data_IF_663468369295
#
_entry.id   IF_663468369295
#
_cell.length_a   1.000
_cell.length_b   1.000
_cell.length_c   1.000
_cell.angle_alpha   90.00
_cell.angle_beta   90.00
_cell.angle_gamma   90.00
#
_symmetry.space_group_name_H-M   'P 1'
#
loop_
_entity.id
_entity.type
_entity.pdbx_description
1 polymer ?
#
# COMPACT_ATOMS: atom_id res chain seq x y z
N UNK A 1 -86.96 21.99 59.50
CA UNK A 1 -86.31 21.31 58.70
C UNK A 1 -86.56 20.03 57.96
N UNK A 2 -87.41 19.60 57.21
CA UNK A 2 -87.45 18.16 56.80
C UNK A 2 -86.40 17.92 56.08
N UNK A 3 -85.38 16.60 56.51
CA UNK A 3 -85.02 16.29 55.79
C UNK A 3 -85.33 14.95 55.54
N UNK A 4 -86.41 14.90 53.56
CA UNK A 4 -86.72 14.40 52.73
C UNK A 4 -86.09 12.98 53.12
N UNK A 5 -86.04 11.80 53.72
CA UNK A 5 -85.32 10.49 53.67
C UNK A 5 -85.24 9.77 52.42
N UNK A 6 -86.49 9.73 52.25
CA UNK A 6 -86.43 9.48 50.44
C UNK A 6 -85.16 10.11 49.55
N UNK A 7 -84.89 11.14 49.37
CA UNK A 7 -84.22 12.05 48.85
C UNK A 7 -82.79 11.12 49.19
N UNK A 8 -82.36 10.83 50.49
CA UNK A 8 -81.02 10.35 50.83
C UNK A 8 -80.69 9.32 50.88
N UNK A 9 -81.31 8.58 50.73
CA UNK A 9 -81.92 6.97 50.30
C UNK A 9 -81.55 6.97 48.75
N UNK A 10 -82.07 7.40 48.12
CA UNK A 10 -81.89 7.96 46.62
C UNK A 10 -80.61 8.11 46.12
N UNK A 11 -79.89 9.45 47.07
CA UNK A 11 -78.37 10.01 46.32
C UNK A 11 -77.59 8.90 46.70
N UNK A 12 -77.91 8.08 48.30
CA UNK A 12 -76.67 7.36 48.60
C UNK A 12 -76.78 5.67 47.91
N UNK A 13 -77.89 5.44 47.33
CA UNK A 13 -78.40 4.18 46.31
C UNK A 13 -77.70 4.42 45.31
N UNK A 14 -77.78 6.02 44.76
CA UNK A 14 -77.72 6.20 43.42
C UNK A 14 -75.63 6.52 43.30
N UNK A 15 -75.25 7.20 44.38
CA UNK A 15 -73.73 6.77 44.68
C UNK A 15 -72.99 5.95 44.89
N UNK A 16 -73.72 5.15 45.69
CA UNK A 16 -73.16 3.65 45.65
C UNK A 16 -73.16 2.96 43.86
N UNK A 17 -74.00 3.26 43.06
CA UNK A 17 -74.17 2.43 42.02
C UNK A 17 -73.02 3.20 41.32
N UNK A 18 -72.74 4.66 41.11
CA UNK A 18 -71.43 5.27 40.54
C UNK A 18 -70.71 4.96 41.47
N UNK A 19 -70.28 4.40 42.42
CA UNK A 19 -68.92 3.61 43.26
C UNK A 19 -68.72 2.52 42.77
N UNK A 20 -69.62 1.75 42.09
CA UNK A 20 -69.59 0.32 42.11
C UNK A 20 -69.31 0.31 40.55
N UNK A 21 -70.21 1.31 40.04
CA UNK A 21 -69.88 1.18 38.01
C UNK A 21 -68.16 1.91 37.73
N UNK A 22 -67.83 3.10 38.33
CA UNK A 22 -66.35 3.58 38.35
C UNK A 22 -65.24 2.03 39.11
N UNK A 23 -65.73 1.42 40.04
CA UNK A 23 -64.58 0.32 40.55
C UNK A 23 -64.95 -0.76 39.26
N UNK A 24 -65.89 -0.98 38.55
CA UNK A 24 -66.06 -2.12 37.85
C UNK A 24 -65.42 -1.50 36.50
N UNK A 25 -65.68 -0.08 36.45
CA UNK A 25 -64.63 0.53 35.40
C UNK A 25 -63.61 0.69 35.19
N UNK A 26 -62.98 0.67 36.68
CA UNK A 26 -61.41 0.86 36.98
C UNK A 26 -60.53 -0.54 36.62
N UNK A 27 -61.33 -1.67 36.61
CA UNK A 27 -61.06 -3.47 36.90
C UNK A 27 -60.27 -3.54 35.17
N UNK A 28 -60.30 -2.79 34.46
CA UNK A 28 -59.73 -3.08 32.88
C UNK A 28 -58.01 -3.04 32.88
N UNK A 29 -57.73 -4.66 33.85
CA UNK A 29 -56.36 -4.27 34.04
C UNK A 29 -55.93 -4.50 32.35
N UNK A 30 -54.88 -3.93 32.31
CA UNK A 30 -54.13 -3.57 31.02
C UNK A 30 -53.28 -5.03 31.10
N UNK A 31 -53.46 -5.74 30.41
CA UNK A 31 -52.67 -7.15 30.44
C UNK A 31 -51.47 -6.84 29.52
N UNK A 32 -50.16 -7.32 30.64
CA UNK A 32 -48.97 -7.58 30.57
C UNK A 32 -48.76 -8.49 29.39
N UNK A 33 -47.50 -7.75 28.16
CA UNK A 33 -47.17 -8.50 27.23
C UNK A 33 -46.21 -8.38 27.38
N UNK A 34 -45.31 -9.47 26.57
CA UNK A 34 -44.17 -9.82 26.17
C UNK A 34 -43.71 -9.19 24.73
N UNK A 35 -42.29 -9.04 25.06
CA UNK A 35 -41.35 -8.76 23.40
C UNK A 35 -40.34 -9.28 23.58
N UNK A 36 -39.70 -9.39 22.48
CA UNK A 36 -38.33 -9.93 21.75
C UNK A 36 -37.85 -9.37 21.63
N UNK A 37 -36.65 -8.80 21.76
CA UNK A 37 -36.45 -7.15 20.19
C UNK A 37 -34.91 -7.02 20.88
N UNK A 38 -33.98 -7.01 19.81
CA UNK A 38 -32.34 -6.23 19.59
C UNK A 38 -32.21 -5.04 20.16
N UNK A 39 -31.51 -4.72 21.34
CA UNK A 39 -31.34 -3.01 22.29
C UNK A 39 -30.43 -2.93 20.95
N UNK A 40 -30.95 -1.52 20.07
CA UNK A 40 -30.44 -0.86 19.01
C UNK A 40 -30.31 0.58 19.60
N UNK A 41 -30.37 1.36 20.41
CA UNK A 41 -30.54 2.58 21.21
C UNK A 41 -30.77 1.84 22.72
N UNK A 42 -30.06 3.46 23.59
CA UNK A 42 -29.99 2.90 24.65
C UNK A 42 -29.03 4.79 25.69
N UNK A 43 -30.31 5.17 26.34
CA UNK A 43 -30.10 6.39 27.21
C UNK A 43 -30.32 5.75 28.12
N UNK A 44 -29.91 7.03 29.68
CA UNK A 44 -30.63 6.97 30.67
C UNK A 44 -31.83 6.87 30.67
N UNK A 45 -32.65 6.04 31.19
CA UNK A 45 -33.63 6.14 31.68
C UNK A 45 -34.62 5.88 30.46
N UNK A 46 -34.33 5.01 29.13
CA UNK A 46 -34.90 4.46 27.99
C UNK A 46 -33.74 3.58 26.83
N UNK A 47 -34.48 2.61 26.28
CA UNK A 47 -33.88 1.82 25.46
C UNK A 47 -35.00 1.89 23.84
N UNK A 48 -34.42 1.55 22.96
CA UNK A 48 -35.38 1.03 21.94
C UNK A 48 -34.84 -0.67 21.42
N UNK A 49 -36.31 -1.50 21.87
CA UNK A 49 -35.69 -2.73 21.29
C UNK A 49 -36.58 -2.87 19.49
N UNK A 50 -35.75 -3.29 18.94
CA UNK A 50 -36.45 -3.98 17.49
C UNK A 50 -36.22 -5.90 17.10
N UNK A 51 -37.23 -6.06 16.63
CA UNK A 51 -37.48 -7.68 16.21
C UNK A 51 -37.52 -7.31 14.47
N UNK A 52 -36.50 -6.54 13.97
CA UNK A 52 -36.43 -6.03 12.09
C UNK A 52 -37.97 -5.89 12.10
N UNK A 53 -39.10 -6.06 12.34
CA UNK A 53 -40.47 -5.34 11.42
C UNK A 53 -41.39 -4.75 12.65
N UNK A 54 -41.26 -4.36 13.99
CA UNK A 54 -41.24 -3.63 14.84
C UNK A 54 -40.30 -3.09 15.91
N UNK A 55 -40.39 -1.73 16.61
CA UNK A 55 -39.55 -1.32 17.70
C UNK A 55 -40.67 -0.44 18.46
N UNK A 56 -39.78 -0.61 19.60
CA UNK A 56 -40.79 0.03 20.87
C UNK A 56 -39.59 0.17 21.71
N UNK A 57 -40.20 1.53 22.57
CA UNK A 57 -39.53 1.75 23.39
C UNK A 57 -39.47 1.54 24.88
N UNK A 58 -38.40 0.95 25.32
CA UNK A 58 -38.78 0.20 27.16
C UNK A 58 -38.11 0.96 27.43
N UNK A 59 -38.56 1.63 29.35
CA UNK A 59 -38.71 2.42 29.90
C UNK A 59 -37.39 1.88 30.72
N UNK A 60 -36.37 1.47 30.23
CA UNK A 60 -35.17 0.93 30.94
C UNK A 60 -34.11 1.10 30.42
N UNK A 61 -32.69 1.01 30.83
CA UNK A 61 -31.42 1.30 30.39
C UNK A 61 -30.73 0.21 30.13
N UNK A 62 -30.77 -0.15 28.77
CA UNK A 62 -30.25 -2.03 28.06
C UNK A 62 -29.10 -1.47 27.35
N UNK A 63 -27.97 -2.82 27.61
CA UNK A 63 -26.98 -2.57 26.74
C UNK A 63 -27.33 -2.75 24.62
N UNK A 64 -26.99 -1.75 24.47
CA UNK A 64 -27.18 -2.03 22.97
C UNK A 64 -25.86 -3.16 22.44
N UNK A 65 -26.90 -4.11 21.29
CA UNK A 65 -26.58 -5.23 20.67
C UNK A 65 -27.03 -6.36 21.39
N UNK A 66 -27.85 -6.19 22.52
CA UNK A 66 -28.28 -7.43 23.55
C UNK A 66 -29.92 -7.43 23.47
N UNK A 67 -29.93 -9.13 22.91
CA UNK A 67 -31.44 -9.52 22.73
C UNK A 67 -31.84 -9.34 24.06
N UNK A 68 -33.07 -9.03 24.74
CA UNK A 68 -33.99 -8.82 25.75
C UNK A 68 -35.29 -9.49 25.41
N UNK A 69 -36.06 -10.44 26.38
CA UNK A 69 -37.47 -10.37 26.57
C UNK A 69 -37.91 -9.55 27.34
N UNK A 70 -38.57 -8.49 27.01
CA UNK A 70 -39.22 -7.50 28.51
C UNK A 70 -40.37 -8.15 28.26
N UNK A 71 -41.23 -8.01 29.52
CA UNK A 71 -42.91 -8.35 30.11
C UNK A 71 -43.33 -7.26 30.96
N UNK A 72 -43.62 -6.50 30.17
CA UNK A 72 -44.34 -5.60 31.10
C UNK A 72 -45.75 -4.80 30.65
N UNK A 73 -46.63 -3.47 30.87
CA UNK A 73 -47.37 -3.63 30.48
C UNK A 73 -47.25 -2.27 28.77
N UNK A 74 -47.96 -2.84 27.92
CA UNK A 74 -47.80 -1.49 26.21
C UNK A 74 -48.50 -0.56 26.83
N UNK A 75 -47.86 0.73 26.32
CA UNK A 75 -48.42 2.20 26.50
C UNK A 75 -48.24 2.36 25.40
N UNK A 76 -49.29 2.87 23.96
CA UNK A 76 -48.81 3.59 23.21
C UNK A 76 -49.26 5.02 23.28
N UNK A 77 -48.08 5.03 22.60
CA UNK A 77 -48.03 6.86 22.90
C UNK A 77 -47.67 7.31 21.31
N UNK A 78 -48.03 9.24 21.18
CA UNK A 78 -48.09 9.68 19.65
C UNK A 78 -46.87 9.44 19.02
N UNK A 79 -45.59 9.04 19.83
CA UNK A 79 -44.48 8.74 19.44
C UNK A 79 -44.35 7.31 18.97
N UNK A 80 -45.08 6.55 18.90
CA UNK A 80 -44.95 5.41 18.47
C UNK A 80 -45.18 4.13 19.94
N UNK A 81 -45.18 2.68 20.20
CA UNK A 81 -45.24 2.04 21.00
C UNK A 81 -44.31 1.77 21.83
N UNK A 82 -44.81 2.24 23.46
CA UNK A 82 -43.97 2.06 24.38
C UNK A 82 -44.16 1.04 25.53
N UNK A 83 -43.30 0.75 26.47
CA UNK A 83 -43.55 -0.49 27.38
C UNK A 83 -42.86 -0.25 28.81
N UNK A 84 -43.62 -0.03 29.63
CA UNK A 84 -42.96 0.04 30.98
C UNK A 84 -42.80 -1.49 31.31
N UNK A 85 -40.96 -1.62 31.88
CA UNK A 85 -41.02 -3.15 32.15
C UNK A 85 -41.29 -3.44 33.37
N UNK A 86 -41.82 -4.82 33.80
CA UNK A 86 -42.16 -5.08 34.52
C UNK A 86 -40.65 -6.18 35.01
N UNK A 87 -40.38 -6.87 34.26
CA UNK A 87 -39.28 -8.01 33.80
C UNK A 87 -38.31 -7.61 32.85
N UNK A 88 -37.19 -7.67 32.45
CA UNK A 88 -36.48 -7.54 31.86
C UNK A 88 -35.05 -8.74 31.30
N UNK A 89 -34.82 -9.72 30.82
CA UNK A 89 -34.11 -10.63 30.76
C UNK A 89 -33.58 -10.31 29.34
N UNK A 90 -32.10 -10.97 29.42
CA UNK A 90 -31.53 -11.27 28.47
C UNK A 90 -32.05 -12.75 27.72
N UNK A 91 -32.44 -12.89 26.60
CA UNK A 91 -32.44 -13.99 25.72
C UNK A 91 -32.39 -14.27 24.30
N UNK A 92 -32.57 -15.10 24.13
CA UNK A 92 -31.90 -16.06 22.40
C UNK A 92 -33.19 -15.16 21.31
N UNK A 93 -32.91 -14.53 19.77
CA UNK A 93 -33.49 -13.98 19.19
C UNK A 93 -34.54 -15.35 18.89
N UNK A 94 -36.32 -15.10 18.65
CA UNK A 94 -37.35 -15.77 18.52
C UNK A 94 -37.40 -15.11 16.97
N UNK A 95 -37.08 -14.17 16.26
CA UNK A 95 -37.23 -13.74 14.83
C UNK A 95 -35.93 -13.94 14.46
N UNK A 96 -36.70 -13.51 12.88
CA UNK A 96 -35.71 -13.83 11.83
C UNK A 96 -34.25 -12.83 11.55
N UNK A 97 -33.14 -12.94 11.31
CA UNK A 97 -32.04 -12.46 11.24
C UNK A 97 -31.73 -12.58 9.59
N UNK A 98 -31.18 -11.74 9.02
CA UNK A 98 -30.56 -11.47 8.16
C UNK A 98 -28.99 -11.63 8.48
N UNK A 99 -28.58 -12.49 6.63
CA UNK A 99 -27.04 -12.53 7.05
C UNK A 99 -26.51 -12.29 5.72
N UNK A 100 -25.25 -11.70 6.56
CA UNK A 100 -24.29 -11.02 5.57
C UNK A 100 -23.28 -11.32 5.24
N UNK A 101 -22.65 -11.68 3.98
CA UNK A 101 -21.36 -12.29 4.12
C UNK A 101 -20.13 -11.30 3.12
N UNK A 102 -19.46 -11.00 4.14
CA UNK A 102 -18.30 -9.88 3.53
C UNK A 102 -17.16 -9.69 4.34
N UNK A 103 -16.09 -8.25 3.64
CA UNK A 103 -14.75 -8.48 4.40
C UNK A 103 -15.02 -7.74 5.45
N UNK A 104 -14.70 -8.06 6.82
CA UNK A 104 -14.66 -6.93 7.86
C UNK A 104 -13.04 -5.70 7.67
N UNK A 105 -13.82 -4.63 7.82
CA UNK A 105 -13.14 -3.00 7.17
C UNK A 105 -13.26 -2.19 8.63
N UNK A 106 -12.93 -2.54 9.97
CA UNK A 106 -12.57 -1.81 10.45
C UNK A 106 -11.38 -0.12 10.21
N UNK A 107 -11.98 0.99 10.13
CA UNK A 107 -11.47 1.81 10.13
C UNK A 107 -12.13 3.59 10.61
N UNK A 108 -12.39 4.51 10.46
CA UNK A 108 -13.73 5.19 10.94
C UNK A 108 -14.53 4.96 11.45
N UNK A 109 -14.73 3.65 11.28
CA UNK A 109 -15.75 2.84 12.21
C UNK A 109 -15.67 1.62 11.19
N UNK A 110 -16.84 0.79 11.70
CA UNK A 110 -16.82 -0.42 11.51
C UNK A 110 -17.28 -1.42 10.09
N UNK A 111 -17.21 -1.64 8.81
CA UNK A 111 -17.82 -2.05 7.91
C UNK A 111 -17.70 -3.08 7.16
N UNK A 112 -18.65 -4.04 6.65
CA UNK A 112 -18.56 -5.58 5.85
C UNK A 112 -18.64 -4.62 4.37
N UNK A 113 -17.55 -5.06 3.45
CA UNK A 113 -17.96 -5.12 2.42
C UNK A 113 -17.76 -6.60 1.56
N UNK A 114 -19.00 -5.94 0.71
CA UNK A 114 -20.17 -7.14 -0.19
C UNK A 114 -19.90 -6.49 -1.41
N UNK A 115 -19.10 -6.11 -2.35
CA UNK A 115 -19.29 -5.32 -2.92
C UNK A 115 -19.42 -3.70 -2.98
N UNK A 116 -20.93 -3.90 -2.10
CA UNK A 116 -20.87 -2.56 -1.21
C UNK A 116 -20.79 -2.15 0.26
N UNK A 117 -20.94 -1.29 0.59
CA UNK A 117 -20.10 -0.75 2.15
C UNK A 117 -21.29 -0.61 2.41
N UNK A 118 -21.44 -1.83 3.65
CA UNK A 118 -21.95 -2.06 5.31
C UNK A 118 -21.63 -1.73 6.02
N UNK A 119 -22.02 -0.52 6.79
CA UNK A 119 -21.99 -0.41 7.97
C UNK A 119 -22.49 -1.02 9.39
N UNK A 120 -21.16 -1.70 10.05
CA UNK A 120 -21.86 -2.52 11.19
C UNK A 120 -21.99 -1.22 12.58
N UNK A 121 -23.09 -1.63 13.24
CA UNK A 121 -23.58 -0.67 14.06
C UNK A 121 -22.40 -0.59 15.59
N UNK A 122 -21.82 -2.28 15.54
CA UNK A 122 -21.15 -2.47 16.96
C UNK A 122 -19.62 -3.16 16.22
N UNK A 123 -18.80 -3.42 16.71
CA UNK A 123 -17.41 -3.49 16.58
C UNK A 123 -17.66 -5.68 16.66
N UNK A 124 -17.17 -6.47 15.50
CA UNK A 124 -16.99 -7.49 15.77
C UNK A 124 -15.64 -8.11 16.17
N UNK A 125 -15.21 -9.25 17.03
CA UNK A 125 -13.74 -9.98 17.20
C UNK A 125 -13.53 -10.69 15.51
N UNK A 126 -13.04 -10.02 14.63
CA UNK A 126 -12.55 -10.30 13.71
C UNK A 126 -10.79 -9.41 13.00
N UNK A 127 -10.15 -9.63 11.94
CA UNK A 127 -9.06 -9.12 11.34
C UNK A 127 -9.85 -8.12 10.37
N UNK A 128 -9.09 -6.91 10.77
CA UNK A 128 -9.21 -6.11 9.46
C UNK A 128 -8.87 -7.14 8.09
N UNK A 129 -9.73 -6.76 6.79
CA UNK A 129 -9.78 -7.88 5.65
C UNK A 129 -10.39 -8.92 5.60
N UNK A 130 -10.52 -9.40 7.08
CA UNK A 130 -11.08 -11.11 7.46
C UNK A 130 -12.56 -11.18 6.50
N UNK A 131 -12.97 -11.70 5.73
CA UNK A 131 -13.69 -12.65 5.28
C UNK A 131 -14.79 -13.08 6.42
N UNK A 132 -15.94 -12.56 6.88
CA UNK A 132 -17.03 -12.75 8.06
C UNK A 132 -18.47 -12.85 7.20
N UNK A 133 -18.88 -13.81 7.75
CA UNK A 133 -20.84 -14.50 7.61
C UNK A 133 -21.00 -13.94 9.07
N UNK A 134 -21.62 -12.55 8.71
CA UNK A 134 -22.49 -12.00 10.25
C UNK A 134 -24.32 -12.21 10.18
N UNK A 135 -24.67 -12.78 10.97
CA UNK A 135 -26.32 -12.73 11.29
C UNK A 135 -26.74 -11.67 12.03
N UNK A 136 -27.51 -10.74 11.70
CA UNK A 136 -28.20 -9.74 12.33
C UNK A 136 -28.92 -9.27 12.26
N UNK A 137 -29.71 -7.50 12.28
CA UNK A 137 -30.71 -7.29 11.86
C UNK A 137 -30.32 -5.63 11.65
N UNK A 138 -31.27 -5.46 10.56
CA UNK A 138 -31.00 -3.72 10.03
C UNK A 138 -31.49 -2.71 11.04
N UNK A 139 -31.27 -2.02 11.72
CA UNK A 139 -31.74 -0.35 11.40
C UNK A 139 -31.30 0.88 11.71
N UNK A 140 -32.06 1.71 11.21
CA UNK A 140 -31.62 2.62 10.86
C UNK A 140 -30.26 3.04 9.93
N UNK A 141 -30.10 2.11 8.89
CA UNK A 141 -29.03 2.30 7.77
C UNK A 141 -28.04 1.30 8.49
N UNK A 142 -28.03 1.10 9.53
CA UNK A 142 -26.44 0.33 10.05
C UNK A 142 -27.35 -1.30 10.22
N UNK A 143 -26.59 -1.98 10.22
CA UNK A 143 -26.38 -3.69 10.31
C UNK A 143 -25.87 -4.05 12.26
N UNK A 144 -27.17 -4.55 12.58
CA UNK A 144 -26.44 -4.79 14.21
C UNK A 144 -26.03 -6.45 14.18
N UNK A 145 -24.83 -6.43 14.49
CA UNK A 145 -24.85 -7.86 14.80
C UNK A 145 -24.70 -8.61 15.70
N UNK A 146 -25.00 -9.75 15.60
CA UNK A 146 -25.44 -10.97 16.70
C UNK A 146 -24.72 -12.25 16.49
N UNK A 147 -24.14 -12.66 15.77
CA UNK A 147 -23.50 -13.85 15.22
C UNK A 147 -22.79 -13.76 14.64
N UNK A 148 -21.58 -14.24 14.45
CA UNK A 148 -20.75 -14.27 13.47
C UNK A 148 -19.85 -15.35 13.23
N UNK A 149 -19.20 -16.19 11.55
CA UNK A 149 -18.36 -17.05 11.75
C UNK A 149 -17.20 -16.42 10.45
N UNK A 150 -16.47 -16.31 11.56
CA UNK A 150 -15.24 -16.24 10.78
C UNK A 150 -14.39 -17.20 9.48
N UNK A 151 -14.22 -16.60 8.23
CA UNK A 151 -14.07 -17.65 7.01
C UNK A 151 -12.74 -17.64 6.40
N UNK A 152 -11.62 -16.38 7.01
CA UNK A 152 -10.71 -16.66 6.74
C UNK A 152 -10.29 -15.39 5.92
N UNK A 153 -9.02 -14.85 5.17
CA UNK A 153 -8.34 -13.99 4.58
C UNK A 153 -8.84 -14.47 2.85
N UNK A 154 -9.64 -13.36 2.17
CA UNK A 154 -8.95 -13.67 0.72
C UNK A 154 -7.91 -14.07 0.02
N UNK A 155 -8.39 -15.24 -0.61
CA UNK A 155 -7.05 -15.93 -1.17
C UNK A 155 -6.28 -15.16 -2.64
N UNK A 156 -6.86 -14.20 -3.27
CA UNK A 156 -6.39 -13.29 -4.06
C UNK A 156 -7.00 -11.83 -4.32
N UNK A 157 -7.09 -11.45 -5.12
CA UNK A 157 -7.17 -10.03 -5.40
C UNK A 157 -8.49 -10.27 -5.99
N UNK A 158 -9.43 -9.05 -5.34
CA UNK A 158 -10.95 -9.27 -6.04
C UNK A 158 -11.84 -7.62 -5.92
N UNK A 159 -11.74 -7.06 -7.58
CA UNK A 159 -12.12 -5.61 -7.23
C UNK A 159 -13.68 -5.05 -6.08
N UNK A 160 -12.84 -4.06 -5.76
CA UNK A 160 -13.62 -3.34 -3.98
C UNK A 160 -13.22 -4.36 -2.95
N UNK A 161 -12.80 -5.99 -3.19
CA UNK A 161 -12.38 -6.23 -2.08
C UNK A 161 -11.02 -5.85 -1.16
N UNK A 162 -10.68 -6.21 0.50
CA UNK A 162 -9.77 -6.58 0.85
C UNK A 162 -8.81 -7.60 -0.22
N UNK A 163 -7.38 -7.59 0.24
CA UNK A 163 -6.34 -8.13 -0.37
C UNK A 163 -5.17 -7.81 0.73
N UNK A 164 -4.44 -9.12 1.03
CA UNK A 164 -2.79 -8.53 1.62
C UNK A 164 -2.32 -8.97 0.74
N UNK A 165 -0.89 -8.36 0.42
CA UNK A 165 -0.03 -8.56 -0.41
C UNK A 165 1.52 -8.51 -0.17
N UNK A 166 2.40 -9.38 0.08
CA UNK A 166 3.76 -9.05 0.20
C UNK A 166 4.52 -8.84 -1.17
N UNK A 167 5.77 -8.02 -1.04
CA UNK A 167 6.42 -7.59 -2.08
C UNK A 167 7.76 -6.97 -1.76
N UNK A 168 8.28 -6.81 -2.98
CA UNK A 168 9.55 -5.53 -2.71
C UNK A 168 9.21 -5.20 -3.43
N UNK A 169 9.74 -2.91 -2.93
CA UNK A 169 9.20 -2.09 -3.87
C UNK A 169 10.36 -1.93 -4.75
N UNK A 170 9.61 -1.94 -5.99
CA UNK A 170 10.57 -1.39 -6.87
C UNK A 170 10.80 0.10 -7.36
N UNK A 171 9.57 1.14 -7.17
CA UNK A 171 9.93 2.57 -7.54
C UNK A 171 8.60 2.82 -6.30
N UNK A 172 9.28 4.28 -5.53
CA UNK A 172 8.52 5.30 -5.26
C UNK A 172 8.34 6.61 -5.95
N UNK A 173 7.58 7.41 -5.62
CA UNK A 173 7.16 8.54 -5.93
C UNK A 173 5.71 8.98 -6.24
N UNK A 174 5.45 9.21 -7.54
CA UNK A 174 3.76 9.70 -7.87
C UNK A 174 3.08 8.60 -7.46
N UNK A 175 3.95 7.47 -8.17
CA UNK A 175 2.81 5.82 -7.61
C UNK A 175 4.34 4.93 -7.03
N UNK A 176 3.79 4.07 -6.02
CA UNK A 176 4.57 3.23 -5.39
C UNK A 176 4.29 1.71 -6.36
N UNK A 177 5.20 0.90 -6.74
CA UNK A 177 5.13 -0.06 -7.80
C UNK A 177 5.82 -1.16 -6.42
N UNK A 178 4.78 -2.50 -6.07
CA UNK A 178 5.94 -3.60 -5.58
C UNK A 178 5.87 -5.05 -6.39
N UNK A 179 6.82 -5.35 -6.15
CA UNK A 179 6.71 -6.95 -7.31
C UNK A 179 6.25 -8.01 -6.21
N UNK A 180 5.61 -8.91 -6.55
CA UNK A 180 4.54 -10.26 -5.51
C UNK A 180 5.53 -10.78 -5.83
N UNK A 181 6.69 -11.13 -6.43
CA UNK A 181 7.17 -12.59 -6.97
C UNK A 181 6.61 -12.81 -8.84
N UNK A 182 5.22 -12.33 -9.43
CA UNK A 182 4.88 -12.54 -10.37
C UNK A 182 4.49 -11.37 -11.29
N UNK A 183 3.89 -10.07 -10.19
CA UNK A 183 3.72 -8.86 -11.56
C UNK A 183 3.83 -7.78 -10.30
N UNK A 184 3.77 -6.68 -11.45
CA UNK A 184 4.21 -5.42 -10.76
C UNK A 184 2.97 -5.10 -10.31
N UNK A 185 2.25 -4.73 -8.65
CA UNK A 185 1.61 -4.11 -8.24
C UNK A 185 1.09 -2.52 -7.67
N UNK A 186 0.51 -1.95 -8.56
CA UNK A 186 0.73 -0.48 -7.59
C UNK A 186 -0.36 -0.06 -6.33
N UNK A 187 0.41 0.22 -5.69
CA UNK A 187 0.17 0.56 -3.97
C UNK A 187 -0.04 2.03 -3.95
N UNK A 188 -1.04 2.41 -3.36
CA UNK A 188 -1.49 3.74 -2.80
C UNK A 188 -1.19 3.85 -1.19
N UNK A 189 -0.41 4.36 -0.78
CA UNK A 189 0.22 4.75 0.33
C UNK A 189 -0.83 5.70 1.06
N UNK A 190 -0.99 5.57 2.09
CA UNK A 190 -1.98 7.08 2.73
C UNK A 190 -1.18 8.24 2.44
N UNK A 191 -1.63 9.52 3.03
CA UNK A 191 -0.96 10.42 2.57
C UNK A 191 0.04 10.82 3.88
N UNK A 192 1.44 11.37 3.11
CA UNK A 192 2.72 11.36 3.61
C UNK A 192 3.09 10.16 4.63
N UNK A 193 3.08 9.04 3.50
CA UNK A 193 3.86 7.74 3.84
C UNK A 193 4.27 7.48 2.20
N UNK A 194 5.67 7.65 2.91
CA UNK A 194 6.45 6.90 1.47
C UNK A 194 7.16 5.94 1.82
N UNK A 195 7.23 4.75 0.45
CA UNK A 195 8.03 3.33 1.22
C UNK A 195 9.01 3.53 0.04
N UNK A 196 10.37 3.31 0.71
CA UNK A 196 12.12 3.54 -0.18
C UNK A 196 11.61 1.95 -0.65
N UNK A 197 12.80 2.30 -2.21
CA UNK A 197 12.81 1.13 -3.45
C UNK A 197 13.71 0.30 -2.51
N UNK A 198 13.90 -1.16 -2.84
CA UNK A 198 14.42 -2.33 -2.06
C UNK A 198 13.95 -2.78 -0.74
N UNK A 199 13.09 -1.92 -0.37
CA UNK A 199 12.18 -2.55 1.00
C UNK A 199 11.25 -3.47 0.63
N UNK A 200 11.12 -4.74 1.13
CA UNK A 200 10.45 -5.52 1.54
C UNK A 200 9.24 -5.25 2.28
N UNK A 201 8.11 -5.24 2.16
CA UNK A 201 6.63 -4.97 2.51
C UNK A 201 5.06 -5.81 2.64
N UNK A 202 4.76 -5.59 3.38
CA UNK A 202 2.87 -6.72 3.59
C UNK A 202 2.12 -5.41 3.62
N UNK A 203 1.74 -5.18 2.68
CA UNK A 203 0.42 -4.28 2.50
C UNK A 203 -0.78 -4.90 2.46
N UNK A 204 -1.76 -4.55 3.28
CA UNK A 204 -3.50 -5.23 3.58
C UNK A 204 -4.15 -3.45 2.46
N UNK A 205 -4.96 -3.58 1.91
CA UNK A 205 -5.47 -2.17 1.03
C UNK A 205 -6.77 -2.49 0.41
N UNK A 206 -7.58 -1.88 -0.22
CA UNK A 206 -8.74 -2.08 -1.20
C UNK A 206 -8.29 -2.36 -2.57
N UNK A 207 -8.32 -3.40 -2.97
CA UNK A 207 -8.46 -3.75 -4.84
C UNK A 207 -9.49 -3.15 -5.15
N UNK A 208 -8.28 -2.68 -6.41
CA UNK A 208 -8.74 -2.17 -7.64
C UNK A 208 -8.27 -2.50 -8.92
N UNK A 209 -9.20 -3.26 -9.59
CA UNK A 209 -9.01 -3.52 -11.05
C UNK A 209 -8.81 -3.35 -12.25
N UNK A 210 -8.10 -2.43 -12.95
CA UNK A 210 -7.82 -1.91 -14.48
C UNK A 210 -7.08 -2.54 -15.41
N UNK A 211 -6.32 -2.07 -15.77
CA UNK A 211 -5.13 -2.47 -16.74
C UNK A 211 -4.13 -3.56 -15.34
N UNK A 212 -4.20 -3.06 -14.33
CA UNK A 212 -3.18 -3.56 -13.61
C UNK A 212 -4.37 -3.66 -11.97
N UNK A 213 -3.51 -4.91 -11.25
CA UNK A 213 -3.76 -4.76 -9.49
C UNK A 213 -3.36 -3.05 -9.08
N UNK A 214 -4.30 -2.21 -8.38
CA UNK A 214 -3.68 -1.23 -7.72
C UNK A 214 -4.60 -1.47 -6.20
N UNK A 215 -3.91 -1.57 -5.29
CA UNK A 215 -3.95 -1.46 -3.88
C UNK A 215 -4.23 -0.02 -3.11
N UNK A 216 -5.58 0.44 -2.78
CA UNK A 216 -5.67 1.43 -1.99
C UNK A 216 -5.66 1.18 -0.26
N UNK A 217 -4.45 1.77 0.61
CA UNK A 217 -4.21 1.74 1.79
C UNK A 217 -4.68 2.70 2.77
N UNK A 218 -5.31 2.06 3.96
CA UNK A 218 -6.52 3.24 4.58
C UNK A 218 -5.67 3.38 5.28
N UNK A 219 -4.65 2.93 6.38
CA UNK A 219 -3.98 3.44 7.43
C UNK A 219 -2.17 3.15 7.09
N UNK A 220 -1.64 3.90 8.01
CA UNK A 220 -0.09 3.28 8.34
C UNK A 220 -0.07 1.94 8.89
N UNK A 221 -0.61 1.33 9.47
CA UNK A 221 -1.02 0.03 10.01
C UNK A 221 -1.32 -1.01 9.59
N UNK A 222 -1.56 -0.88 8.20
CA UNK A 222 -1.95 -1.49 7.04
C UNK A 222 -0.99 -2.04 6.42
N UNK A 223 0.54 -1.51 6.86
CA UNK A 223 1.60 -1.30 5.93
C UNK A 223 2.64 -2.33 6.97
N UNK A 224 3.13 -3.25 6.61
CA UNK A 224 4.31 -3.90 7.50
C UNK A 224 5.77 -3.99 6.98
N UNK A 225 6.65 -3.28 7.05
CA UNK A 225 7.72 -3.40 6.79
C UNK A 225 8.40 -4.71 6.73
N UNK A 226 9.18 -5.47 6.14
CA UNK A 226 9.42 -6.89 7.00
C UNK A 226 10.88 -6.17 6.63
N UNK A 227 11.45 -5.57 6.49
CA UNK A 227 13.41 -5.14 6.20
C UNK A 227 13.31 -5.00 4.73
N UNK A 228 14.76 -5.33 4.11
CA UNK A 228 15.44 -4.86 3.15
C UNK A 228 15.25 -6.47 2.25
N UNK A 229 15.00 -6.26 0.88
CA UNK A 229 15.19 -7.38 0.03
C UNK A 229 16.26 -8.16 -0.14
N UNK A 230 15.69 -9.15 -0.81
CA UNK A 230 17.10 -10.23 -0.11
C UNK A 230 18.23 -10.43 -1.32
N UNK A 231 19.34 -9.86 -0.66
CA UNK A 231 20.73 -9.93 -1.55
C UNK A 231 20.85 -11.20 -2.51
N UNK A 232 21.48 -10.70 -3.42
CA UNK A 232 21.61 -12.00 -4.47
C UNK A 232 23.05 -11.75 -5.60
N UNK A 233 23.85 -12.25 -6.01
CA UNK A 233 24.76 -11.79 -6.90
C UNK A 233 23.91 -11.37 -8.21
N UNK A 234 24.78 -10.74 -9.09
CA UNK A 234 24.27 -9.47 -9.74
C UNK A 234 23.76 -10.66 -11.08
N UNK A 235 24.77 -11.75 -11.25
CA UNK A 235 23.96 -13.07 -12.60
C UNK A 235 22.90 -13.30 -12.21
N UNK A 236 22.08 -13.86 -10.83
CA UNK A 236 21.34 -14.50 -10.30
C UNK A 236 20.33 -13.64 -9.94
N UNK A 237 20.33 -12.29 -9.44
CA UNK A 237 19.35 -11.62 -9.02
C UNK A 237 18.35 -11.56 -10.29
N UNK A 238 16.68 -11.74 -9.50
CA UNK A 238 15.59 -11.56 -10.43
C UNK A 238 15.31 -10.60 -9.97
N UNK A 239 13.68 -10.02 -10.30
CA UNK A 239 13.16 -8.85 -10.00
C UNK A 239 12.56 -8.67 -8.44
N UNK A 240 12.73 -7.63 -8.24
CA UNK A 240 12.86 -7.53 -6.56
C UNK A 240 14.10 -8.02 -5.89
N UNK A 241 15.06 -8.43 -6.46
CA UNK A 241 16.27 -8.56 -5.21
C UNK A 241 17.12 -7.33 -5.59
N UNK A 242 17.88 -7.60 -4.40
CA UNK A 242 19.15 -6.39 -4.18
C UNK A 242 19.95 -7.41 -5.10
N UNK A 243 20.96 -6.97 -6.46
CA UNK A 243 21.85 -7.42 -6.79
C UNK A 243 23.01 -6.67 -6.64
N UNK A 244 23.80 -7.71 -6.32
CA UNK A 244 25.33 -6.91 -5.57
C UNK A 244 26.29 -7.55 -6.50
N UNK A 245 27.59 -6.88 -6.82
CA UNK A 245 28.66 -7.19 -7.78
C UNK A 245 29.55 -6.36 -8.00
N UNK A 246 30.67 -6.46 -8.50
CA UNK A 246 31.97 -5.56 -9.11
C UNK A 246 31.27 -5.71 -10.46
N UNK A 247 31.52 -4.55 -10.94
CA UNK A 247 31.60 -4.13 -12.12
C UNK A 247 32.32 -2.86 -12.98
N UNK A 248 32.94 -2.93 -13.82
CA UNK A 248 33.64 -1.88 -14.94
C UNK A 248 32.49 -1.17 -15.40
N UNK A 249 32.59 0.40 -14.98
CA UNK A 249 31.61 1.22 -16.54
C UNK A 249 32.28 0.89 -17.97
N UNK A 250 31.12 0.84 -18.33
CA UNK A 250 31.59 0.83 -20.26
C UNK A 250 31.29 1.63 -20.40
N UNK A 251 30.11 2.92 -20.37
CA UNK A 251 29.45 3.86 -20.67
C UNK A 251 28.77 4.69 -19.84
N UNK A 252 28.52 5.39 -20.22
CA UNK A 252 27.95 6.82 -19.21
C UNK A 252 26.76 7.71 -20.50
N UNK A 253 26.20 8.44 -19.32
CA UNK A 253 24.82 9.17 -19.77
C UNK A 253 24.11 9.26 -18.49
N UNK A 254 22.68 9.24 -19.10
CA UNK A 254 21.27 9.05 -17.88
C UNK A 254 21.63 7.78 -17.09
N UNK A 255 22.26 6.87 -17.36
CA UNK A 255 22.51 5.58 -16.53
C UNK A 255 23.59 4.70 -17.11
N UNK A 256 24.62 4.41 -16.54
CA UNK A 256 25.72 3.38 -16.93
C UNK A 256 25.82 2.01 -17.52
N UNK A 257 26.57 2.22 -18.28
CA UNK A 257 26.44 0.54 -18.81
C UNK A 257 27.76 -0.60 -18.16
N UNK A 258 27.34 -1.34 -17.73
CA UNK A 258 28.41 -1.92 -16.90
C UNK A 258 28.67 -3.42 -17.97
N UNK A 259 30.11 -3.57 -17.70
CA UNK A 259 30.65 -4.61 -18.20
C UNK A 259 30.07 -6.13 -17.85
N UNK A 260 29.37 -6.35 -16.49
CA UNK A 260 28.69 -7.37 -15.94
C UNK A 260 27.18 -7.47 -16.15
N UNK A 261 26.67 -6.87 -17.01
CA UNK A 261 25.07 -7.30 -17.05
C UNK A 261 24.94 -6.62 -18.33
N UNK A 262 23.75 -6.90 -19.14
CA UNK A 262 23.28 -6.57 -20.32
C UNK A 262 22.54 -4.55 -19.77
N UNK A 263 21.73 -5.09 -18.22
CA UNK A 263 21.28 -3.93 -17.46
C UNK A 263 21.40 -2.62 -17.41
N UNK A 264 20.75 -1.59 -18.05
CA UNK A 264 21.18 -0.11 -17.28
C UNK A 264 21.08 0.48 -15.46
N UNK A 265 22.31 0.68 -14.66
CA UNK A 265 22.54 1.35 -14.12
C UNK A 265 22.16 2.68 -14.19
N UNK A 266 20.89 2.82 -12.88
CA UNK A 266 20.41 4.26 -12.33
C UNK A 266 20.59 4.89 -10.96
N UNK A 267 20.66 6.10 -10.77
CA UNK A 267 20.37 6.65 -9.40
C UNK A 267 21.80 6.66 -9.47
N UNK A 268 23.02 6.50 -10.00
CA UNK A 268 24.44 6.40 -9.54
C UNK A 268 25.41 7.07 -10.80
N UNK A 269 26.48 7.71 -10.70
CA UNK A 269 27.38 8.73 -11.65
C UNK A 269 28.19 8.28 -11.68
N UNK A 270 28.82 8.12 -12.23
CA UNK A 270 30.50 7.08 -12.48
C UNK A 270 30.73 7.73 -13.43
N UNK A 271 32.45 7.22 -14.18
CA UNK A 271 32.90 7.72 -15.09
C UNK A 271 33.43 6.22 -16.03
N UNK A 272 33.42 6.26 -17.74
CA UNK A 272 33.95 5.20 -17.99
C UNK A 272 34.97 4.66 -17.58
N UNK A 273 35.39 3.33 -17.31
CA UNK A 273 36.83 2.36 -16.74
C UNK A 273 36.69 2.49 -15.36
N UNK A 274 35.93 3.30 -14.53
CA UNK A 274 35.74 2.62 -13.08
C UNK A 274 35.43 1.59 -12.26
N UNK A 275 35.76 1.14 -11.67
CA UNK A 275 35.43 -0.17 -11.18
C UNK A 275 34.58 0.13 -9.99
N UNK A 276 32.82 -0.36 -10.32
CA UNK A 276 32.05 0.36 -9.42
C UNK A 276 32.02 -1.13 -7.73
N UNK A 277 31.63 -0.89 -6.74
CA UNK A 277 30.93 -1.89 -5.80
C UNK A 277 29.71 -1.45 -6.26
N UNK A 278 28.85 -2.52 -6.76
CA UNK A 278 27.38 -2.51 -7.15
C UNK A 278 26.17 -2.91 -5.86
N UNK A 279 25.33 -2.21 -5.05
CA UNK A 279 23.99 -3.05 -4.49
C UNK A 279 22.95 -2.18 -5.00
N UNK A 280 22.39 -2.76 -5.71
CA UNK A 280 20.90 -2.16 -6.74
C UNK A 280 19.76 -3.55 -6.59
N UNK A 281 18.82 -2.22 -6.94
CA UNK A 281 17.63 -3.05 -6.85
C UNK A 281 17.66 -3.52 -8.43
N UNK A 282 17.46 -4.89 -8.50
CA UNK A 282 16.83 -5.88 -9.84
C UNK A 282 15.21 -4.80 -9.92
N UNK A 283 15.20 -4.12 -11.17
CA UNK A 283 13.94 -3.77 -11.52
C UNK A 283 13.71 -4.39 -13.25
N UNK A 284 12.75 -4.69 -13.38
CA UNK A 284 12.53 -5.34 -14.35
C UNK A 284 13.39 -5.22 -15.74
N UNK A 285 13.42 -4.20 -16.55
CA UNK A 285 14.51 -3.57 -17.17
C UNK A 285 15.78 -2.75 -16.71
N UNK A 286 15.78 -3.03 -15.92
CA UNK A 286 16.96 -1.60 -15.22
C UNK A 286 17.61 -2.17 -13.81
N UNK A 287 18.06 -1.60 -13.50
CA UNK A 287 19.18 -1.61 -11.72
C UNK A 287 19.42 -0.31 -10.96
N UNK A 288 18.29 -0.06 -10.27
CA UNK A 288 18.52 0.98 -9.58
C UNK A 288 19.73 1.00 -8.89
N UNK A 289 20.52 2.01 -8.14
CA UNK A 289 21.24 2.02 -7.52
C UNK A 289 21.04 2.52 -5.60
N UNK A 290 21.17 1.28 -5.06
CA UNK A 290 20.66 1.82 -4.00
C UNK A 290 21.74 2.12 -2.51
N UNK A 291 22.90 1.50 -2.99
CA UNK A 291 24.37 1.71 -2.52
C UNK A 291 25.33 1.12 -2.94
N UNK A 292 26.09 2.02 -4.18
CA UNK A 292 27.24 1.71 -5.35
C UNK A 292 28.39 3.15 -4.87
N UNK A 293 29.73 2.58 -5.03
CA UNK A 293 30.50 2.84 -4.99
C UNK A 293 31.72 2.89 -5.73
N UNK A 294 32.27 3.82 -6.45
CA UNK A 294 33.61 3.21 -6.96
C UNK A 294 35.02 2.77 -6.31
N UNK A 295 35.26 1.70 -6.31
CA UNK A 295 36.03 1.16 -5.75
C UNK A 295 37.89 0.85 -6.15
N UNK A 296 37.77 1.46 -7.53
CA UNK A 296 38.95 1.90 -8.00
C UNK A 296 38.66 2.63 -9.16
N UNK A 297 39.61 3.98 -9.00
CA UNK A 297 38.90 5.13 -10.26
C UNK A 297 39.83 4.53 -11.53
N UNK A 298 38.89 5.04 -12.87
CA UNK A 298 39.73 4.97 -13.87
C UNK A 298 41.24 5.21 -13.77
N UNK A 299 41.82 6.13 -13.19
CA UNK A 299 43.34 7.38 -13.38
C UNK A 299 44.02 6.03 -12.83
N UNK A 300 43.72 4.77 -11.81
CA UNK A 300 44.49 3.59 -11.53
C UNK A 300 44.66 2.43 -12.57
N UNK A 301 44.21 2.97 -13.68
CA UNK A 301 44.42 1.86 -14.30
C UNK A 301 45.92 1.90 -14.87
N UNK A 302 46.28 0.54 -15.27
CA UNK A 302 47.51 0.60 -15.56
C UNK A 302 47.94 1.23 -17.03
N UNK A 303 48.98 1.84 -17.89
CA UNK A 303 49.20 2.56 -19.19
C UNK A 303 49.19 0.57 -20.17
N UNK A 304 48.10 0.63 -20.88
CA UNK A 304 48.07 -0.45 -21.68
C UNK A 304 48.28 -0.17 -23.15
N UNK A 305 48.71 0.96 -24.00
CA UNK A 305 49.14 0.92 -24.76
C UNK A 305 50.13 -0.24 -25.72
N UNK A 306 50.64 -0.91 -25.17
CA UNK A 306 51.57 -2.10 -25.67
C UNK A 306 50.38 -3.37 -25.83
N UNK A 307 48.79 -3.43 -25.00
CA UNK A 307 48.27 -4.10 -24.65
C UNK A 307 46.88 -4.11 -25.56
N UNK A 308 46.77 -3.79 -27.15
CA UNK A 308 45.48 -4.01 -27.79
C UNK A 308 45.25 -4.67 -27.88
N UNK A 309 43.52 -4.61 -27.37
CA UNK A 309 42.60 -5.72 -27.37
C UNK A 309 41.48 -4.81 -28.22
N UNK A 310 40.86 -5.09 -29.44
CA UNK A 310 39.70 -4.31 -30.01
C UNK A 310 38.70 -4.80 -29.30
N UNK A 311 37.61 -3.38 -28.50
CA UNK A 311 36.67 -3.45 -28.06
C UNK A 311 36.41 -3.12 -26.49
N UNK A 312 38.10 -3.60 -25.53
CA UNK A 312 38.48 -3.19 -24.52
C UNK A 312 38.71 -2.21 -24.20
N UNK A 313 37.88 -1.31 -22.83
CA UNK A 313 38.36 -0.32 -22.44
C UNK A 313 39.63 -0.46 -21.93
N UNK A 314 40.45 0.59 -21.86
CA UNK A 314 42.06 0.74 -21.01
C UNK A 314 42.54 2.48 -20.98
N UNK A 315 43.37 2.36 -20.33
CA UNK A 315 44.36 3.86 -20.22
C UNK A 315 45.39 3.40 -21.12
N UNK A 316 45.39 4.49 -21.84
CA UNK A 316 46.50 4.61 -22.38
C UNK A 316 47.62 5.98 -22.34
N UNK A 317 48.84 6.23 -21.81
CA UNK A 317 49.57 7.42 -21.75
C UNK A 317 50.80 6.94 -22.36
N UNK A 318 51.70 8.34 -22.92
CA UNK A 318 52.73 8.52 -24.11
C UNK A 318 53.12 9.89 -24.32
N UNK A 319 53.82 9.89 -25.21
CA UNK A 319 54.26 11.29 -26.09
C UNK A 319 53.58 11.40 -27.38
N UNK A 320 52.91 12.67 -27.90
CA UNK A 320 52.11 12.41 -28.70
C UNK A 320 53.17 12.80 -30.09
N UNK A 321 53.86 11.65 -30.82
CA UNK A 321 54.66 11.84 -31.61
C UNK A 321 54.56 12.69 -33.31
N UNK A 322 53.11 12.81 -33.23
CA UNK A 322 52.96 13.80 -34.87
C UNK A 322 51.23 13.66 -34.51
N UNK A 323 50.83 15.07 -35.17
CA UNK A 323 49.19 14.85 -35.15
C UNK A 323 48.33 15.40 -36.34
N UNK A 324 47.78 14.63 -36.87
CA UNK A 324 46.95 15.25 -38.12
C UNK A 324 45.59 15.61 -38.38
N UNK A 325 45.23 16.64 -38.34
CA UNK A 325 43.73 17.16 -38.88
C UNK A 325 43.67 17.39 -40.06
N UNK A 326 42.02 16.77 -40.01
CA UNK A 326 41.62 16.93 -41.53
C UNK A 326 40.63 18.15 -41.59
N UNK A 327 40.38 18.34 -42.85
CA UNK A 327 39.63 19.70 -43.13
C UNK A 327 38.21 19.51 -42.90
N UNK A 328 37.43 18.34 -42.37
CA UNK A 328 36.19 17.67 -41.88
C UNK A 328 36.22 18.34 -39.70
N UNK A 329 37.83 18.42 -39.56
CA UNK A 329 37.73 18.21 -38.17
C UNK A 329 37.90 17.36 -37.23
N UNK A 330 37.93 15.97 -38.03
CA UNK A 330 38.66 15.05 -37.56
C UNK A 330 40.36 15.12 -37.44
N UNK A 331 40.62 14.64 -36.27
CA UNK A 331 41.91 14.12 -36.19
C UNK A 331 42.56 12.58 -35.70
N UNK A 332 43.27 12.59 -35.51
CA UNK A 332 44.52 11.62 -35.36
C UNK A 332 45.69 12.12 -34.67
N UNK A 333 46.16 11.30 -33.42
CA UNK A 333 47.00 11.85 -32.89
C UNK A 333 47.71 10.54 -32.87
N UNK A 334 49.36 10.21 -33.40
CA UNK A 334 49.92 9.06 -32.85
C UNK A 334 50.79 9.03 -31.63
N UNK A 335 50.07 8.36 -30.65
CA UNK A 335 50.71 8.46 -28.96
C UNK A 335 51.70 7.11 -28.99
N UNK A 336 52.98 7.55 -28.37
CA UNK A 336 53.92 6.81 -28.38
C UNK A 336 54.26 6.51 -26.66
N UNK A 337 55.13 4.98 -26.10
CA UNK A 337 55.61 4.91 -24.91
C UNK A 337 56.57 3.74 -25.30
N UNK A 338 57.73 3.75 -25.00
CA UNK A 338 58.48 2.74 -25.13
C UNK A 338 58.76 2.81 -26.72
N UNK A 339 58.57 1.17 -27.23
CA UNK A 339 58.00 1.00 -28.39
C UNK A 339 57.00 0.85 -29.07
N UNK A 340 56.49 1.13 -28.21
CA UNK A 340 54.97 1.03 -28.76
C UNK A 340 53.96 2.19 -28.89
N UNK A 341 52.59 2.22 -29.83
CA UNK A 341 51.93 3.05 -30.11
C UNK A 341 50.99 2.82 -30.45
N UNK A 342 49.68 3.44 -30.12
CA UNK A 342 48.55 3.59 -31.16
C UNK A 342 47.91 5.23 -31.36
N UNK A 343 47.32 5.30 -32.50
CA UNK A 343 46.58 5.90 -32.93
C UNK A 343 44.68 6.88 -32.13
N UNK A 344 45.50 7.59 -31.81
CA UNK A 344 44.27 8.41 -30.67
C UNK A 344 43.47 8.90 -31.76
N UNK A 345 42.18 8.55 -31.71
CA UNK A 345 41.18 9.43 -32.72
C UNK A 345 40.55 10.73 -31.81
N UNK A 346 40.45 11.97 -32.57
CA UNK A 346 40.64 13.09 -31.73
C UNK A 346 39.43 14.11 -33.06
N UNK A 347 37.72 13.57 -32.50
CA UNK A 347 36.86 13.76 -33.19
C UNK A 347 36.29 15.12 -32.65
N UNK A 348 35.65 16.07 -34.00
CA UNK A 348 35.69 17.35 -33.68
C UNK A 348 34.95 18.08 -32.18
N UNK A 349 34.06 17.15 -32.42
CA UNK A 349 32.85 16.63 -30.70
C UNK A 349 33.91 16.62 -29.30
N UNK A 350 35.12 16.80 -29.37
CA UNK A 350 35.74 16.05 -28.12
C UNK A 350 36.23 17.86 -27.72
N UNK A 351 36.21 19.06 -28.56
CA UNK A 351 36.73 19.84 -28.46
C UNK A 351 38.45 19.71 -27.68
N UNK A 352 39.17 18.71 -27.97
CA UNK A 352 40.65 18.03 -27.51
C UNK A 352 41.36 18.97 -28.77
N UNK A 353 42.51 19.54 -28.34
CA UNK A 353 43.65 19.90 -28.85
C UNK A 353 44.67 19.50 -28.59
N UNK A 354 46.01 18.35 -29.73
CA UNK A 354 47.46 18.38 -29.14
C UNK A 354 48.28 18.66 -29.93
N UNK A 355 49.36 18.70 -29.20
CA UNK A 355 50.56 19.54 -29.59
C UNK A 355 51.73 18.07 -29.81
N UNK A 356 53.11 18.44 -31.08
CA UNK A 356 53.77 17.13 -30.93
C UNK A 356 54.53 17.59 -29.66
N UNK A 357 55.25 16.36 -28.79
CA UNK A 357 55.86 16.18 -27.82
C UNK A 357 55.03 16.54 -26.47
N UNK A 358 53.99 16.80 -26.72
CA UNK A 358 52.99 16.91 -25.21
C UNK A 358 52.77 15.14 -24.98
N UNK A 359 52.96 15.02 -23.49
CA UNK A 359 52.74 13.75 -22.99
C UNK A 359 50.59 14.32 -22.80
N UNK A 360 49.98 12.82 -23.04
CA UNK A 360 48.88 12.72 -23.29
C UNK A 360 48.40 11.64 -22.11
N UNK A 361 46.88 11.33 -21.60
CA UNK A 361 46.76 10.42 -21.11
C UNK A 361 45.01 10.44 -21.39
N UNK A 362 44.77 9.37 -22.08
CA UNK A 362 42.97 9.13 -22.33
C UNK A 362 42.72 7.93 -22.02
N UNK A 363 41.35 7.91 -21.64
CA UNK A 363 40.43 6.67 -21.42
C UNK A 363 39.81 6.61 -22.16
N UNK A 364 39.61 5.28 -22.74
CA UNK A 364 39.12 4.82 -24.08
C UNK A 364 38.49 3.73 -24.11
N UNK A 365 38.30 3.26 -25.43
CA UNK A 365 38.49 2.02 -26.13
C UNK A 365 39.39 1.55 -27.25
N UNK A 366 39.73 0.39 -27.37
CA UNK A 366 40.62 0.37 -28.78
C UNK A 366 39.64 -0.11 -29.50
N UNK A 367 40.46 0.54 -30.72
CA UNK A 367 39.70 0.01 -32.10
C UNK A 367 40.55 -0.48 -32.53
N UNK A 368 40.45 -0.70 -34.06
CA UNK A 368 40.91 -0.74 -35.72
C UNK A 368 40.90 0.82 -36.38
N UNK A 369 41.72 1.38 -37.27
CA UNK A 369 41.58 2.26 -38.06
C UNK A 369 42.43 2.05 -38.99
N UNK A 370 41.67 1.34 -40.15
CA UNK A 370 42.34 1.03 -41.78
C UNK A 370 43.19 -0.15 -41.21
N UNK A 371 43.04 -1.12 -40.44
CA UNK A 371 43.86 -2.32 -39.82
C UNK A 371 44.84 -1.91 -38.90
N UNK A 372 44.80 -0.68 -38.13
CA UNK A 372 46.54 -0.28 -37.30
C UNK A 372 45.53 0.15 -36.02
N UNK A 373 46.47 -0.18 -34.90
CA UNK A 373 45.83 -0.23 -33.22
C UNK A 373 45.40 1.07 -33.24
N UNK A 374 43.83 1.90 -33.15
CA UNK A 374 44.03 3.19 -32.45
C UNK A 374 42.94 2.89 -31.48
N UNK A 375 42.70 4.18 -30.95
CA UNK A 375 41.73 4.16 -29.80
C UNK A 375 41.09 5.18 -29.50
N UNK A 376 39.64 5.15 -29.38
CA UNK A 376 38.46 5.78 -29.08
C UNK A 376 38.06 6.49 -27.77
N UNK A 377 37.89 7.87 -27.59
CA UNK A 377 37.49 8.37 -26.45
C UNK A 377 36.03 8.99 -26.65
N UNK A 378 35.15 8.74 -25.39
CA UNK A 378 33.84 9.24 -25.41
C UNK A 378 33.49 10.57 -25.00
N UNK A 379 34.33 11.40 -24.48
CA UNK A 379 34.10 12.42 -23.88
C UNK A 379 35.82 13.18 -24.18
N UNK A 380 35.98 14.87 -24.59
CA UNK A 380 37.00 15.60 -23.99
C UNK A 380 37.70 15.42 -22.49
N UNK A 381 36.47 15.14 -21.67
CA UNK A 381 37.17 14.81 -20.39
C UNK A 381 37.83 13.74 -20.00
N UNK A 382 38.14 12.91 -20.97
CA UNK A 382 38.65 11.82 -21.03
C UNK A 382 39.73 11.51 -21.20
N UNK A 383 40.26 13.10 -22.23
CA UNK A 383 41.63 13.31 -22.59
C UNK A 383 42.45 14.36 -22.07
N UNK A 384 43.46 13.85 -21.33
CA UNK A 384 44.23 15.09 -20.37
C UNK A 384 45.39 15.15 -21.08
N UNK A 385 46.09 16.41 -21.25
CA UNK A 385 47.45 16.68 -21.75
C UNK A 385 47.90 17.91 -20.23
N UNK A 386 49.40 16.95 -20.08
CA UNK A 386 49.94 17.58 -18.69
C UNK A 386 49.63 17.05 -17.26
N UNK A 387 48.97 17.00 -17.06
CA UNK A 387 48.42 16.33 -15.51
C UNK A 387 46.84 16.01 -15.60
N UNK A 388 46.35 14.84 -15.55
CA UNK A 388 45.46 14.13 -15.16
C UNK A 388 45.67 14.00 -13.60
#
# INVERSE_FOLDING_TARGET
MVINKRIAVVLMVGSIVVLTALAAMGESRVESSAFVGLCVYSEDGFSILTNGTESIRVYASLDVGTVYRVVGVPRNSTSGPRMKPERVEPAEPTFPLDSVTGAYWPSRGYYLFTPSKIRLALQIDAAKGEIVSVEGLWHGGKFYPLRYRRLGLPDGPADGMPWEVEGTVLYSGRQTLIWNGSEEIAVYPPYGVELEPGLRVRVLGIVRLYSRVSIFIDSRDDIQVLGAAERRPLRDAGIGDIAVGNCTVIGTGRSLKLDCTDLRLYGFSARAGDLLRVEALRRPSSLLCLNCTVMRPRELLPNSICNFSDGSFARISGNVSWVKVYRNGFGLANVTAGDCWVLLKLRKSLGVRLDENETVTAYGFFTTYRGMPAFEVASGDDVCSVNC
#
